data_IF_933908183287
#
_entry.id   IF_933908183287
#
_cell.length_a   1.000
_cell.length_b   1.000
_cell.length_c   1.000
_cell.angle_alpha   90.00
_cell.angle_beta   90.00
_cell.angle_gamma   90.00
#
_symmetry.space_group_name_H-M   'P 1'
#
loop_
_entity.id
_entity.type
_entity.pdbx_description
1 polymer ?
#
# COMPACT_ATOMS: atom_id res chain seq x y z
N UNK A 1 -4.99 14.25 7.53
CA UNK A 1 -6.22 13.19 7.95
C UNK A 1 -7.08 13.27 6.24
N UNK A 2 -7.25 12.48 5.98
CA UNK A 2 -7.95 12.12 4.81
C UNK A 2 -9.39 11.73 4.82
N UNK A 3 -10.26 13.16 5.07
CA UNK A 3 -11.69 12.89 5.60
C UNK A 3 -12.90 12.03 4.63
N UNK A 4 -12.27 12.41 3.33
CA UNK A 4 -13.06 11.86 2.24
C UNK A 4 -13.02 10.42 1.55
N UNK A 5 -11.76 9.54 2.59
CA UNK A 5 -11.10 7.87 1.96
C UNK A 5 -12.11 7.54 2.87
N UNK A 6 -12.74 6.15 2.24
CA UNK A 6 -13.88 5.35 2.72
C UNK A 6 -12.30 4.18 2.70
N UNK A 7 -11.74 3.66 4.08
CA UNK A 7 -10.86 2.51 4.49
C UNK A 7 -11.66 1.57 4.18
N UNK A 8 -11.04 0.51 3.57
CA UNK A 8 -11.99 -0.52 3.16
C UNK A 8 -10.52 -1.72 3.37
N UNK A 9 -10.62 -2.70 4.19
CA UNK A 9 -10.37 -3.87 4.91
C UNK A 9 -9.86 -4.94 3.59
N UNK A 10 -8.20 -4.96 3.39
CA UNK A 10 -8.03 -5.59 2.55
C UNK A 10 -7.38 -6.69 3.42
N UNK A 11 -7.05 -7.98 2.86
CA UNK A 11 -6.23 -9.32 3.21
C UNK A 11 -5.68 -10.24 1.96
N UNK A 12 -4.70 -10.96 1.81
CA UNK A 12 -3.82 -11.56 0.88
C UNK A 12 -2.26 -11.30 1.13
N UNK A 13 -1.83 -11.80 0.51
CA UNK A 13 -0.26 -10.97 0.30
C UNK A 13 -0.27 -10.02 -0.80
N UNK A 14 1.17 -9.45 -0.78
CA UNK A 14 1.15 -7.92 -1.75
C UNK A 14 1.02 -8.64 -3.31
N UNK A 15 1.03 -9.70 -3.95
CA UNK A 15 0.67 -9.61 -5.47
C UNK A 15 -0.94 -9.46 -5.19
N UNK A 16 -1.65 -10.27 -4.30
CA UNK A 16 -2.58 -10.64 -4.53
C UNK A 16 -3.81 -9.01 -4.06
N UNK A 17 -3.17 -8.44 -3.33
CA UNK A 17 -3.62 -6.95 -2.84
C UNK A 17 -3.26 -5.93 -4.22
N UNK A 18 -2.22 -6.25 -5.03
CA UNK A 18 -1.66 -5.18 -6.04
C UNK A 18 -3.14 -5.57 -6.79
N UNK A 19 -3.52 -6.45 -7.05
CA UNK A 19 -4.76 -7.23 -8.53
C UNK A 19 -6.16 -6.74 -7.67
N UNK A 20 -5.99 -6.26 -6.27
CA UNK A 20 -7.59 -6.18 -5.60
C UNK A 20 -7.56 -4.54 -6.32
N UNK A 21 -6.35 -3.65 -6.60
CA UNK A 21 -6.67 -2.64 -6.48
C UNK A 21 -6.59 -1.85 -7.95
N UNK A 22 -5.99 -2.74 -8.79
CA UNK A 22 -6.21 -2.80 -10.01
C UNK A 22 -7.48 -3.26 -10.58
N UNK A 23 -8.37 -3.67 -9.75
CA UNK A 23 -9.59 -4.01 -9.59
C UNK A 23 -11.16 -3.35 -9.73
N UNK A 24 -12.11 -3.54 -9.38
CA UNK A 24 -12.92 -2.39 -9.27
C UNK A 24 -13.36 -2.38 -7.43
N UNK A 25 -12.97 -3.20 -6.88
CA UNK A 25 -13.00 -2.90 -5.56
C UNK A 25 -12.56 -2.13 -4.37
N UNK A 26 -11.40 -1.01 -5.13
CA UNK A 26 -10.40 -0.68 -4.36
C UNK A 26 -9.71 0.63 -5.30
N UNK A 27 -9.61 1.49 -4.98
CA UNK A 27 -8.64 2.63 -5.70
C UNK A 27 -7.38 3.02 -5.58
N UNK A 28 -6.93 2.24 -4.80
CA UNK A 28 -5.69 2.18 -4.16
C UNK A 28 -5.30 1.01 -3.04
N UNK A 29 -4.08 0.74 -2.49
CA UNK A 29 -3.90 -0.15 -1.65
C UNK A 29 -2.17 0.40 -1.01
N UNK A 30 -2.67 0.82 0.33
CA UNK A 30 -1.15 1.12 1.20
C UNK A 30 -0.16 -0.18 1.31
N UNK A 31 0.98 -0.58 1.00
CA UNK A 31 1.74 -1.24 1.20
C UNK A 31 2.99 -0.94 1.71
N UNK A 32 3.85 -1.49 2.55
CA UNK A 32 5.47 -1.57 2.81
C UNK A 32 6.20 -1.50 1.64
N UNK A 33 6.57 -0.26 1.37
CA UNK A 33 7.53 -0.12 0.53
C UNK A 33 8.95 -1.46 0.17
N UNK A 34 9.49 -1.85 1.91
CA UNK A 34 10.36 -2.41 1.76
C UNK A 34 10.26 -4.28 1.26
N UNK A 35 9.02 -3.63 1.06
CA UNK A 35 8.58 -5.27 0.87
C UNK A 35 8.29 -5.47 -0.93
N UNK A 36 7.86 -4.69 -1.39
CA UNK A 36 7.80 -4.21 -2.66
C UNK A 36 9.26 -4.07 -3.62
N UNK A 37 10.10 -3.58 -3.23
CA UNK A 37 11.57 -3.40 -3.38
C UNK A 37 12.16 -4.55 -3.48
N UNK A 38 11.71 -5.96 -2.52
CA UNK A 38 12.19 -7.05 -2.40
C UNK A 38 12.22 -7.84 -2.92
N UNK A 39 10.59 -7.59 -3.53
CA UNK A 39 9.98 -8.12 -4.79
C UNK A 39 10.25 -7.99 -6.22
N UNK A 40 10.92 -6.60 -6.33
CA UNK A 40 11.17 -6.30 -7.03
C UNK A 40 9.61 -5.60 -8.34
N UNK A 41 9.26 -4.98 -7.70
CA UNK A 41 7.86 -4.52 -7.82
C UNK A 41 8.02 -3.03 -7.60
N UNK A 42 8.76 -2.54 -7.39
CA UNK A 42 9.33 -0.85 -7.02
C UNK A 42 8.41 0.07 -8.38
N UNK A 43 8.44 -0.45 -9.54
CA UNK A 43 7.59 0.38 -10.54
C UNK A 43 6.25 0.38 -10.33
N UNK A 44 5.29 -0.08 -9.55
CA UNK A 44 3.86 -0.15 -9.26
C UNK A 44 4.13 0.93 -8.05
N UNK A 45 5.37 1.39 -7.59
CA UNK A 45 5.12 2.53 -6.36
C UNK A 45 3.99 3.88 -7.07
N UNK A 46 3.07 4.22 -6.77
CA UNK A 46 3.02 5.93 -6.44
C UNK A 46 3.62 6.73 -6.49
N UNK A 47 3.60 6.92 -5.13
CA UNK A 47 3.85 7.24 -4.09
C UNK A 47 4.30 6.52 -3.13
N UNK A 48 5.63 7.57 -2.51
CA UNK A 48 6.03 6.96 -0.68
C UNK A 48 4.83 7.84 -0.10
N UNK A 49 4.61 7.28 1.34
CA UNK A 49 4.35 8.21 1.99
C UNK A 49 5.05 9.01 3.25
N UNK A 50 5.02 10.83 3.55
CA UNK A 50 6.19 10.54 4.21
C UNK A 50 5.14 9.85 5.94
N UNK A 51 6.40 10.45 6.45
CA UNK A 51 6.43 9.93 7.89
C UNK A 51 5.61 10.74 8.93
N UNK A 52 4.82 12.03 8.48
CA UNK A 52 4.48 12.58 9.54
C UNK A 52 3.25 12.08 8.70
N UNK A 53 2.66 11.70 7.53
CA UNK A 53 1.09 11.22 7.24
C UNK A 53 0.92 10.06 7.55
N UNK A 54 1.92 9.17 7.64
CA UNK A 54 1.71 7.49 7.76
C UNK A 54 3.11 7.51 8.50
N UNK A 55 2.87 7.36 10.05
CA UNK A 55 3.48 6.88 11.03
C UNK A 55 4.24 5.50 10.64
N UNK A 56 5.14 4.25 10.16
CA UNK A 56 5.58 2.87 10.09
C UNK A 56 5.53 2.53 11.38
N UNK A 57 5.07 1.31 10.96
CA UNK A 57 5.34 0.03 12.14
C UNK A 57 6.88 -0.08 12.34
N UNK A 58 6.30 -0.35 13.77
CA UNK A 58 7.68 -0.99 14.38
C UNK A 58 8.85 -2.03 13.87
N UNK A 59 9.25 -1.77 13.11
CA UNK A 59 10.69 -2.57 13.01
C UNK A 59 9.90 -2.86 11.21
N UNK A 60 9.50 -2.14 10.62
CA UNK A 60 8.82 -1.91 9.20
C UNK A 60 10.29 -1.67 8.43
N UNK A 61 10.46 -2.68 8.18
CA UNK A 61 12.01 -2.48 7.03
C UNK A 61 12.61 -3.53 6.74
#
# INVERSE_FOLDING_TARGET
AYPGLEILPVRGNVGTRLTKADGLEYDGVIVAAAGMIRLSLESEITEFLPVELCTPDAGQG
#
